data_IF_870334610131
#
_entry.id   IF_870334610131
#
_cell.length_a   1.000
_cell.length_b   1.000
_cell.length_c   1.000
_cell.angle_alpha   90.00
_cell.angle_beta   90.00
_cell.angle_gamma   90.00
#
_symmetry.space_group_name_H-M   'P 1'
#
loop_
_entity.id
_entity.type
_entity.pdbx_description
1 polymer ?
#
# COMPACT_ATOMS: atom_id res chain seq x y z
N UNK A 1 -79.21 -31.65 60.93
CA UNK A 1 -79.41 -33.03 61.09
C UNK A 1 -77.71 -33.88 61.25
N UNK A 2 -77.66 -34.52 62.08
CA UNK A 2 -76.34 -35.21 61.65
C UNK A 2 -76.52 -36.54 60.60
N UNK A 3 -75.18 -37.22 60.39
CA UNK A 3 -74.10 -37.32 60.83
C UNK A 3 -72.76 -37.94 59.97
N UNK A 4 -71.61 -37.14 60.58
CA UNK A 4 -70.21 -37.97 60.11
C UNK A 4 -70.39 -39.38 60.03
N UNK A 5 -69.58 -39.98 59.68
CA UNK A 5 -67.74 -39.95 59.07
C UNK A 5 -67.57 -40.71 58.11
N UNK A 6 -66.20 -40.51 57.79
CA UNK A 6 -65.01 -42.05 57.85
C UNK A 6 -63.22 -41.32 57.58
N UNK A 7 -62.52 -40.98 58.75
CA UNK A 7 -61.21 -41.34 58.51
C UNK A 7 -60.36 -42.76 58.46
N UNK A 8 -60.26 -42.60 57.65
CA UNK A 8 -59.17 -43.66 57.25
C UNK A 8 -57.88 -42.97 56.80
N UNK A 9 -57.38 -43.37 57.85
CA UNK A 9 -55.84 -42.87 57.73
C UNK A 9 -55.23 -43.98 57.57
N UNK A 10 -54.10 -44.15 56.61
CA UNK A 10 -53.24 -45.52 56.58
C UNK A 10 -51.75 -44.76 55.73
N UNK A 11 -50.89 -44.57 56.65
CA UNK A 11 -49.31 -44.75 56.62
C UNK A 11 -48.53 -43.96 55.27
N UNK A 12 -47.65 -43.51 56.13
CA UNK A 12 -46.15 -43.20 54.77
C UNK A 12 -45.35 -44.20 54.77
N UNK A 13 -45.53 -43.89 53.46
CA UNK A 13 -44.11 -44.66 53.00
C UNK A 13 -42.85 -43.57 52.63
N UNK A 14 -42.30 -43.21 53.31
CA UNK A 14 -41.01 -42.28 52.62
C UNK A 14 -39.95 -42.99 51.57
N UNK A 15 -39.76 -42.52 50.68
CA UNK A 15 -39.02 -42.92 49.32
C UNK A 15 -37.74 -41.82 49.55
N UNK A 16 -36.42 -41.54 49.80
CA UNK A 16 -35.93 -40.37 49.73
C UNK A 16 -35.33 -40.69 48.29
N UNK A 17 -35.80 -39.89 47.31
CA UNK A 17 -34.99 -39.88 45.87
C UNK A 17 -34.12 -38.69 45.99
N UNK A 18 -32.71 -38.53 45.61
CA UNK A 18 -31.73 -37.57 44.99
C UNK A 18 -32.38 -36.29 44.41
N UNK A 19 -31.45 -35.06 44.14
CA UNK A 19 -31.56 -34.50 43.03
C UNK A 19 -31.22 -34.50 41.61
N UNK A 20 -32.01 -34.38 40.96
CA UNK A 20 -31.04 -33.94 39.44
C UNK A 20 -31.87 -32.92 39.08
N UNK A 21 -31.29 -31.37 38.74
CA UNK A 21 -32.20 -30.80 38.16
C UNK A 21 -32.09 -31.26 36.52
N UNK A 22 -33.37 -31.52 36.20
CA UNK A 22 -34.23 -32.13 35.03
C UNK A 22 -35.09 -30.94 34.35
N UNK A 23 -35.27 -29.97 34.39
CA UNK A 23 -35.83 -29.15 33.56
C UNK A 23 -36.38 -29.75 31.75
N UNK A 24 -37.03 -30.64 32.35
CA UNK A 24 -37.69 -31.10 30.85
C UNK A 24 -39.16 -30.11 30.86
N UNK A 25 -38.91 -28.77 30.31
CA UNK A 25 -40.02 -28.03 30.21
C UNK A 25 -40.33 -28.01 28.48
N UNK A 26 -40.67 -29.30 28.05
CA UNK A 26 -41.58 -29.69 26.49
C UNK A 26 -42.88 -29.28 26.41
N UNK A 27 -43.33 -28.51 26.53
CA UNK A 27 -44.30 -27.33 25.99
C UNK A 27 -45.39 -28.33 25.73
N UNK A 28 -46.69 -28.32 25.74
CA UNK A 28 -47.71 -28.86 24.51
C UNK A 28 -48.45 -28.76 23.72
N UNK A 29 -47.98 -27.49 23.12
CA UNK A 29 -48.20 -26.47 21.87
C UNK A 29 -46.75 -26.40 20.97
N UNK A 30 -46.34 -27.82 20.06
CA UNK A 30 -45.33 -27.53 19.52
C UNK A 30 -46.09 -26.97 18.51
N UNK A 31 -45.62 -25.40 18.38
CA UNK A 31 -46.18 -24.43 17.04
C UNK A 31 -44.85 -25.38 16.11
N UNK A 32 -45.57 -25.93 15.04
CA UNK A 32 -44.30 -26.25 14.07
C UNK A 32 -43.42 -25.86 13.68
N UNK A 33 -42.56 -25.77 14.13
CA UNK A 33 -41.13 -25.03 13.25
C UNK A 33 -41.48 -24.33 11.96
N UNK A 34 -41.75 -23.23 11.94
CA UNK A 34 -41.38 -22.87 10.01
C UNK A 34 -42.75 -23.49 9.23
N UNK A 35 -43.97 -23.47 10.23
CA UNK A 35 -45.06 -24.24 9.70
C UNK A 35 -44.93 -25.66 9.35
N UNK A 36 -44.15 -26.58 9.16
CA UNK A 36 -43.44 -27.97 8.98
C UNK A 36 -43.03 -28.12 7.53
N UNK A 37 -42.84 -27.12 7.05
CA UNK A 37 -42.10 -26.86 5.65
C UNK A 37 -40.94 -25.75 5.56
N UNK A 38 -39.94 -26.45 6.52
CA UNK A 38 -38.83 -25.75 6.48
C UNK A 38 -38.49 -25.78 8.18
N UNK A 39 -36.79 -25.25 8.55
CA UNK A 39 -36.03 -25.49 9.47
C UNK A 39 -35.80 -24.07 10.04
N UNK A 40 -36.03 -24.29 11.49
CA UNK A 40 -35.55 -23.11 12.02
C UNK A 40 -34.53 -22.61 12.61
N UNK A 41 -33.31 -21.16 12.26
CA UNK A 41 -32.51 -21.12 12.46
C UNK A 41 -32.41 -20.03 13.16
N UNK A 42 -32.08 -19.68 14.32
CA UNK A 42 -32.16 -18.45 15.14
C UNK A 42 -33.64 -18.22 15.01
N UNK A 43 -33.80 -16.91 14.53
CA UNK A 43 -35.10 -16.18 14.05
C UNK A 43 -35.72 -16.47 13.05
N UNK A 44 -35.38 -17.29 11.98
CA UNK A 44 -35.62 -16.93 10.83
C UNK A 44 -35.92 -18.60 10.42
N UNK A 45 -36.87 -18.73 9.36
CA UNK A 45 -36.96 -20.34 8.81
C UNK A 45 -36.23 -20.15 7.52
N UNK A 46 -35.29 -21.47 7.45
CA UNK A 46 -35.18 -22.21 5.97
C UNK A 46 -36.13 -23.10 5.24
N UNK A 47 -36.71 -22.47 4.69
CA UNK A 47 -38.11 -23.06 3.93
C UNK A 47 -37.52 -23.92 2.72
N UNK A 48 -38.96 -25.39 2.86
CA UNK A 48 -38.46 -26.08 1.64
C UNK A 48 -38.64 -25.54 0.52
N UNK A 49 -38.32 -26.22 -0.57
CA UNK A 49 -38.33 -25.71 -2.26
C UNK A 49 -39.98 -25.79 -2.25
N UNK A 50 -40.18 -24.29 -2.95
CA UNK A 50 -41.62 -24.05 -2.86
C UNK A 50 -42.51 -23.15 -2.01
N UNK A 51 -41.56 -23.01 -0.94
CA UNK A 51 -41.86 -22.28 -0.30
C UNK A 51 -41.25 -20.76 0.73
N UNK A 52 -41.40 -19.84 1.16
CA UNK A 52 -41.17 -18.52 1.35
C UNK A 52 -41.50 -18.14 2.78
N UNK A 53 -40.40 -17.78 3.28
CA UNK A 53 -40.70 -17.35 4.95
C UNK A 53 -41.92 -16.40 5.03
N UNK A 54 -42.89 -16.35 5.78
CA UNK A 54 -43.73 -14.91 6.32
C UNK A 54 -44.14 -14.97 7.74
N UNK A 55 -42.95 -14.57 8.68
CA UNK A 55 -42.59 -14.39 9.43
C UNK A 55 -41.84 -15.42 9.99
N UNK A 56 -42.34 -16.43 11.09
CA UNK A 56 -41.70 -18.07 11.69
C UNK A 56 -42.80 -19.17 10.73
N UNK A 57 -43.03 -18.61 9.74
CA UNK A 57 -44.03 -19.81 8.97
C UNK A 57 -43.72 -19.99 7.57
N UNK A 58 -43.13 -20.96 7.30
CA UNK A 58 -42.87 -21.10 5.60
C UNK A 58 -44.55 -21.63 4.64
N UNK A 59 -44.61 -20.66 4.20
CA UNK A 59 -45.98 -20.31 3.02
C UNK A 59 -45.50 -21.09 2.01
N UNK A 60 -46.56 -21.55 1.12
CA UNK A 60 -46.02 -21.30 -0.47
C UNK A 60 -46.07 -20.08 -1.33
N UNK A 61 -45.01 -20.30 -1.98
CA UNK A 61 -44.29 -19.34 -3.07
C UNK A 61 -45.45 -19.23 -3.75
N UNK A 62 -46.10 -18.16 -4.13
CA UNK A 62 -47.33 -17.83 -4.96
C UNK A 62 -46.67 -17.45 -6.45
N UNK A 63 -46.08 -17.82 -6.92
CA UNK A 63 -44.81 -17.31 -8.23
C UNK A 63 -43.51 -18.36 -7.97
N UNK A 64 -43.02 -19.14 -9.17
CA UNK A 64 -41.87 -19.79 -8.74
C UNK A 64 -40.44 -18.62 -8.30
N UNK A 65 -40.38 -18.84 -6.89
CA UNK A 65 -39.80 -18.48 -6.68
C UNK A 65 -38.14 -18.36 -7.41
N UNK A 66 -37.57 -17.95 -8.31
CA UNK A 66 -36.20 -18.21 -8.96
C UNK A 66 -35.39 -18.15 -8.01
N UNK A 67 -34.77 -18.76 -7.50
CA UNK A 67 -34.08 -19.23 -6.25
C UNK A 67 -32.70 -18.01 -6.71
N UNK A 68 -32.35 -17.26 -6.27
CA UNK A 68 -30.96 -16.22 -6.63
C UNK A 68 -31.17 -15.72 -7.96
N UNK A 69 -32.58 -15.49 -8.22
CA UNK A 69 -32.43 -15.01 -9.20
C UNK A 69 -32.53 -15.80 -10.97
N UNK A 70 -32.46 -17.04 -10.61
CA UNK A 70 -32.07 -17.86 -11.50
C UNK A 70 -30.34 -18.08 -12.75
N UNK A 71 -29.57 -17.23 -11.27
CA UNK A 71 -28.29 -16.99 -11.65
C UNK A 71 -27.01 -17.36 -10.58
N UNK A 72 -27.54 -18.72 -9.78
CA UNK A 72 -26.86 -18.92 -8.88
C UNK A 72 -27.87 -19.97 -7.91
N UNK A 73 -26.73 -20.40 -6.77
CA UNK A 73 -27.66 -21.33 -5.53
C UNK A 73 -27.93 -20.74 -4.34
N UNK A 74 -28.62 -20.71 -3.42
CA UNK A 74 -28.81 -20.44 -1.90
C UNK A 74 -27.63 -21.11 -1.36
N UNK A 75 -27.17 -20.77 -0.60
CA UNK A 75 -26.49 -21.22 0.79
C UNK A 75 -26.55 -20.60 1.85
N UNK A 76 -27.80 -21.27 2.98
CA UNK A 76 -28.19 -20.44 3.88
C UNK A 76 -29.01 -19.37 3.67
N UNK A 77 -28.75 -17.86 3.67
CA UNK A 77 -29.33 -16.71 3.25
C UNK A 77 -28.59 -16.15 2.20
N UNK A 78 -27.62 -16.42 1.79
CA UNK A 78 -26.91 -16.06 1.15
C UNK A 78 -26.37 -16.43 -0.68
N UNK A 79 -26.88 -16.17 -1.62
CA UNK A 79 -26.76 -16.25 -3.12
C UNK A 79 -25.03 -16.48 -3.43
N UNK A 80 -24.66 -18.03 -4.04
CA UNK A 80 -23.68 -18.56 -4.44
C UNK A 80 -24.07 -18.11 -5.90
N UNK A 81 -22.96 -16.67 -6.59
CA UNK A 81 -23.64 -16.55 -8.33
C UNK A 81 -22.80 -17.32 -9.11
N UNK A 82 -23.45 -17.45 -10.40
CA UNK A 82 -23.04 -18.05 -11.39
C UNK A 82 -21.76 -17.12 -11.90
N UNK A 83 -21.10 -17.33 -12.18
CA UNK A 83 -19.50 -16.49 -12.94
C UNK A 83 -20.32 -15.49 -13.71
N UNK A 84 -20.04 -14.30 -13.64
CA UNK A 84 -20.51 -12.84 -14.03
C UNK A 84 -21.71 -12.57 -13.30
N UNK A 85 -22.16 -12.74 -12.31
CA UNK A 85 -23.18 -12.19 -11.39
C UNK A 85 -22.90 -12.25 -10.11
N UNK A 86 -23.06 -11.59 -9.38
CA UNK A 86 -22.86 -10.89 -8.15
C UNK A 86 -24.41 -10.75 -7.51
N UNK A 87 -24.28 -11.25 -5.42
CA UNK A 87 -25.50 -10.94 -4.91
C UNK A 87 -25.16 -9.45 -4.45
N UNK A 88 -27.31 -9.10 -5.54
CA UNK A 88 -27.49 -7.78 -4.50
C UNK A 88 -29.17 -8.01 -4.20
N UNK A 89 -29.16 -7.50 -2.72
CA UNK A 89 -30.62 -7.51 -2.28
C UNK A 89 -31.04 -8.85 -1.99
N UNK A 90 -30.44 -10.28 -2.07
CA UNK A 90 -30.84 -11.57 -1.62
C UNK A 90 -30.99 -12.66 -3.35
N UNK A 91 -30.92 -11.61 -4.57
CA UNK A 91 -30.46 -12.03 -6.06
C UNK A 91 -29.06 -12.12 -6.84
N UNK A 92 -28.88 -12.94 -7.02
CA UNK A 92 -28.32 -12.91 -8.17
C UNK A 92 -28.16 -11.38 -9.56
N UNK A 93 -27.60 -10.64 -9.63
CA UNK A 93 -27.35 -9.55 -11.02
C UNK A 93 -26.41 -9.70 -11.42
N UNK A 94 -26.33 -9.34 -12.66
CA UNK A 94 -25.15 -9.30 -13.73
C UNK A 94 -23.90 -8.41 -12.62
N UNK A 95 -23.07 -8.99 -12.66
CA UNK A 95 -21.99 -8.19 -11.96
C UNK A 95 -21.56 -7.47 -12.86
N UNK A 96 -21.92 -5.81 -12.42
CA UNK A 96 -20.87 -4.37 -12.86
C UNK A 96 -19.66 -4.99 -13.11
N UNK A 97 -19.07 -5.07 -13.86
CA UNK A 97 -17.60 -5.51 -14.28
C UNK A 97 -17.54 -3.89 -13.73
N UNK A 98 -16.67 -3.23 -13.21
CA UNK A 98 -15.96 -2.17 -13.10
C UNK A 98 -15.33 -2.04 -14.62
N UNK A 99 -15.41 -1.63 -15.17
CA UNK A 99 -14.00 -1.17 -16.82
C UNK A 99 -13.62 -0.29 -16.15
N UNK A 100 -12.87 -0.43 -15.17
CA UNK A 100 -11.77 0.56 -14.99
C UNK A 100 -11.15 0.66 -16.22
N UNK A 101 -11.56 1.91 -16.77
CA UNK A 101 -10.90 2.67 -18.43
C UNK A 101 -9.40 2.81 -18.02
N UNK A 102 -8.72 2.18 -18.67
CA UNK A 102 -7.25 2.24 -18.58
C UNK A 102 -6.28 2.93 -19.82
N UNK A 103 -7.60 3.18 -20.62
CA UNK A 103 -7.45 4.27 -21.57
C UNK A 103 -6.49 3.54 -23.00
N UNK A 104 -6.12 4.23 -23.81
CA UNK A 104 -5.21 3.50 -24.87
C UNK A 104 -4.12 2.67 -24.90
N UNK A 105 -3.71 2.85 -23.85
CA UNK A 105 -1.89 2.39 -23.07
C UNK A 105 -2.41 1.64 -22.14
N UNK A 106 -3.81 0.55 -21.93
CA UNK A 106 -3.40 -0.47 -20.69
C UNK A 106 -4.43 -0.78 -20.60
N UNK A 107 -4.96 -2.28 -20.05
CA UNK A 107 -6.28 -3.09 -19.70
C UNK A 107 -6.17 -3.10 -18.78
N UNK A 108 -7.52 -3.14 -17.77
CA UNK A 108 -8.23 -3.67 -17.05
C UNK A 108 -7.79 -4.83 -16.23
N UNK A 109 -7.25 -4.91 -14.65
CA UNK A 109 -6.56 -6.18 -14.48
C UNK A 109 -7.70 -6.46 -12.95
N UNK A 110 -8.67 -7.03 -12.88
CA UNK A 110 -9.66 -6.47 -11.69
C UNK A 110 -9.91 -4.96 -11.29
N UNK A 111 -8.94 -4.27 -10.06
CA UNK A 111 -8.96 -3.43 -9.30
C UNK A 111 -8.00 -2.47 -10.31
N UNK A 112 -7.26 -2.35 -11.09
CA UNK A 112 -5.90 -1.82 -10.93
C UNK A 112 -5.71 -1.66 -13.14
N UNK A 113 -5.01 -0.76 -13.58
CA UNK A 113 -4.77 -0.97 -14.86
C UNK A 113 -3.05 -1.87 -15.05
N UNK A 114 -2.94 -2.67 -15.99
CA UNK A 114 -1.95 -2.73 -16.59
C UNK A 114 -1.50 -2.25 -17.93
N UNK A 115 -0.56 -1.31 -17.21
CA UNK A 115 0.18 -0.42 -18.20
C UNK A 115 1.08 -1.02 -19.34
N UNK A 116 1.12 -0.40 -20.51
CA UNK A 116 2.11 -0.80 -21.27
C UNK A 116 3.56 -0.63 -21.50
N UNK A 117 4.69 -0.95 -21.95
CA UNK A 117 5.82 -0.32 -21.71
C UNK A 117 5.81 1.30 -22.00
N UNK A 118 6.52 2.36 -21.11
CA UNK A 118 6.50 3.70 -20.81
C UNK A 118 5.31 4.70 -20.19
N UNK A 119 4.56 3.54 -20.13
CA UNK A 119 2.93 4.29 -18.94
C UNK A 119 3.33 3.72 -17.68
N UNK A 120 2.75 4.62 -16.80
CA UNK A 120 2.22 3.63 -15.35
C UNK A 120 0.82 4.46 -15.18
N UNK A 121 -0.23 3.43 -14.31
CA UNK A 121 -1.38 3.64 -13.90
C UNK A 121 -1.23 4.91 -12.75
N UNK A 122 -2.03 5.95 -13.08
CA UNK A 122 -2.08 7.43 -12.59
C UNK A 122 -3.40 7.66 -11.95
N UNK A 123 -4.35 7.83 -11.25
CA UNK A 123 -6.00 7.35 -10.70
C UNK A 123 -7.12 6.69 -11.67
N UNK A 124 -5.98 5.73 -12.21
CA UNK A 124 -7.03 4.72 -12.35
C UNK A 124 -7.04 4.48 -14.08
N UNK A 125 -6.31 5.49 -14.55
CA UNK A 125 -5.91 5.19 -15.94
C UNK A 125 -4.06 5.15 -16.42
N UNK A 126 -3.96 4.81 -17.29
CA UNK A 126 -2.40 4.61 -18.19
C UNK A 126 -2.28 5.91 -18.18
N UNK A 127 -1.13 6.85 -18.20
CA UNK A 127 -0.80 7.94 -18.70
C UNK A 127 0.57 7.51 -18.70
N UNK A 128 1.56 8.37 -20.11
CA UNK A 128 2.96 8.18 -20.26
C UNK A 128 3.88 8.49 -19.35
N UNK A 129 4.51 7.55 -18.85
CA UNK A 129 5.38 8.02 -17.93
C UNK A 129 6.60 9.66 -18.36
N UNK A 130 6.88 9.85 -17.64
CA UNK A 130 7.79 10.82 -17.63
C UNK A 130 8.72 10.17 -17.97
N UNK A 131 9.55 11.04 -19.44
CA UNK A 131 10.46 10.49 -19.74
C UNK A 131 12.13 10.75 -18.47
N UNK A 132 13.13 9.81 -18.76
CA UNK A 132 13.69 9.58 -17.18
C UNK A 132 14.51 10.88 -17.35
N UNK A 133 14.60 11.93 -16.73
CA UNK A 133 15.97 12.98 -16.63
C UNK A 133 17.15 12.02 -17.02
N UNK A 134 17.81 12.97 -18.03
CA UNK A 134 18.73 12.92 -18.68
C UNK A 134 20.41 13.79 -17.52
N UNK A 135 20.17 13.57 -16.40
CA UNK A 135 21.21 14.30 -15.60
C UNK A 135 22.59 14.33 -15.91
N UNK A 136 23.00 14.17 -17.73
CA UNK A 136 24.42 14.36 -17.78
C UNK A 136 25.49 12.97 -17.09
N UNK A 137 27.04 13.18 -16.84
CA UNK A 137 27.80 12.15 -16.83
C UNK A 137 28.19 12.87 -14.98
N UNK A 138 27.37 13.83 -14.47
CA UNK A 138 27.49 14.60 -13.16
C UNK A 138 26.32 14.72 -11.80
N UNK A 139 25.09 13.73 -12.14
CA UNK A 139 24.60 13.35 -11.64
C UNK A 139 23.03 11.77 -12.18
N UNK A 140 22.69 11.64 -11.37
CA UNK A 140 21.71 10.65 -11.72
C UNK A 140 20.16 11.30 -11.44
N UNK A 141 19.25 10.60 -11.80
CA UNK A 141 17.84 11.06 -11.94
C UNK A 141 16.78 10.29 -10.79
N UNK A 142 16.41 11.23 -10.22
CA UNK A 142 15.85 10.71 -9.04
C UNK A 142 14.02 11.37 -9.40
N UNK A 143 13.30 10.28 -9.59
CA UNK A 143 11.95 10.96 -9.67
C UNK A 143 11.89 12.25 -10.84
N UNK A 144 11.35 13.51 -10.75
CA UNK A 144 12.01 14.73 -11.29
C UNK A 144 12.54 15.82 -11.35
N UNK A 145 13.67 15.14 -10.51
CA UNK A 145 15.02 16.04 -10.63
C UNK A 145 16.27 15.18 -10.81
N UNK A 146 17.35 16.04 -10.79
CA UNK A 146 18.90 15.35 -10.64
C UNK A 146 19.39 15.83 -9.20
N UNK A 147 19.79 14.52 -9.16
CA UNK A 147 20.96 14.24 -7.64
C UNK A 147 22.73 14.65 -8.32
N UNK A 148 22.64 15.64 -8.26
CA UNK A 148 24.05 15.79 -8.85
C UNK A 148 24.78 15.67 -7.73
N UNK A 149 26.33 15.46 -8.32
CA UNK A 149 27.55 15.36 -7.43
C UNK A 149 28.21 16.55 -6.54
N UNK A 150 29.30 16.68 -5.93
CA UNK A 150 29.59 17.09 -5.24
C UNK A 150 30.22 18.35 -6.37
N UNK A 151 30.06 19.44 -5.93
CA UNK A 151 30.62 20.76 -6.96
C UNK A 151 29.92 20.63 -8.28
N UNK A 152 28.38 19.99 -8.29
CA UNK A 152 27.83 20.24 -9.24
C UNK A 152 26.42 20.63 -8.69
N UNK A 153 25.44 21.36 -9.81
CA UNK A 153 23.94 21.86 -9.60
C UNK A 153 22.99 21.95 -10.96
N UNK A 154 21.89 21.27 -10.05
CA UNK A 154 21.34 20.92 -11.00
C UNK A 154 20.65 22.18 -11.96
N UNK A 155 20.49 22.09 -13.39
CA UNK A 155 19.97 23.82 -14.39
C UNK A 155 19.57 22.76 -15.61
N UNK A 156 18.21 23.26 -15.57
CA UNK A 156 17.30 22.98 -16.70
C UNK A 156 17.50 21.36 -16.97
N UNK A 157 17.44 20.15 -15.90
CA UNK A 157 17.38 19.05 -15.79
C UNK A 157 18.58 18.58 -16.28
N UNK A 158 19.78 19.08 -15.79
CA UNK A 158 21.21 18.30 -16.04
C UNK A 158 22.21 18.87 -15.28
N UNK A 159 23.19 18.19 -14.64
CA UNK A 159 23.97 18.70 -13.43
C UNK A 159 25.33 18.99 -14.19
N UNK A 160 25.23 20.54 -13.98
CA UNK A 160 26.01 21.53 -14.18
C UNK A 160 27.10 21.71 -13.41
N UNK A 161 28.44 22.47 -13.78
CA UNK A 161 29.59 22.38 -12.86
C UNK A 161 28.68 24.24 -12.64
N UNK A 162 29.19 24.79 -11.22
CA UNK A 162 28.81 25.69 -10.83
C UNK A 162 29.15 26.77 -11.80
N UNK A 163 28.29 28.15 -11.72
CA UNK A 163 29.01 29.08 -12.95
C UNK A 163 30.24 29.82 -11.98
N UNK A 164 31.29 30.11 -13.03
CA UNK A 164 32.13 30.62 -12.31
C UNK A 164 33.35 29.33 -11.13
N UNK A 165 33.07 27.83 -11.62
CA UNK A 165 33.08 27.02 -11.02
C UNK A 165 33.36 27.26 -9.41
N UNK A 166 32.14 28.09 -8.96
CA UNK A 166 31.41 28.00 -7.50
C UNK A 166 32.64 29.24 -6.79
N UNK A 167 33.05 29.72 -7.31
CA UNK A 167 33.84 30.88 -6.41
C UNK A 167 34.30 32.12 -7.37
N UNK A 168 33.23 32.52 -8.07
CA UNK A 168 32.99 33.98 -8.64
C UNK A 168 31.56 33.99 -9.41
N UNK A 169 31.57 34.94 -10.18
CA UNK A 169 29.97 35.42 -10.62
C UNK A 169 30.35 35.59 -12.07
N UNK A 170 29.20 35.44 -12.89
CA UNK A 170 28.99 36.38 -14.48
C UNK A 170 29.13 37.62 -14.22
N UNK A 171 29.81 38.45 -14.57
CA UNK A 171 29.89 39.85 -15.15
C UNK A 171 29.72 40.07 -16.89
N UNK A 172 28.83 40.13 -17.44
CA UNK A 172 28.90 39.62 -19.28
C UNK A 172 29.25 38.29 -19.54
N UNK A 173 30.15 37.82 -20.20
CA UNK A 173 30.81 36.99 -20.66
C UNK A 173 31.72 36.35 -19.78
N UNK A 174 32.42 37.02 -18.53
CA UNK A 174 33.46 36.92 -18.11
C UNK A 174 33.74 36.83 -16.37
N UNK A 175 34.40 36.01 -15.72
CA UNK A 175 33.56 35.69 -14.55
C UNK A 175 34.64 36.62 -13.69
N UNK A 176 33.95 36.92 -12.60
CA UNK A 176 34.25 38.35 -11.82
C UNK A 176 35.03 37.11 -10.20
N UNK A 177 35.58 36.83 -9.83
CA UNK A 177 36.13 36.04 -8.71
C UNK A 177 35.90 36.42 -7.63
N UNK A 178 35.46 35.70 -6.64
CA UNK A 178 35.92 36.10 -5.19
C UNK A 178 36.73 35.94 -4.70
N UNK A 179 37.29 36.75 -3.51
CA UNK A 179 38.27 37.28 -2.97
C UNK A 179 39.75 35.82 -2.75
N UNK A 180 40.60 35.74 -2.93
CA UNK A 180 41.86 34.74 -3.21
C UNK A 180 41.50 33.95 -4.86
N UNK A 181 40.78 33.90 -5.74
CA UNK A 181 40.48 33.40 -6.93
C UNK A 181 40.54 34.24 -8.06
N UNK A 182 41.05 33.64 -9.38
CA UNK A 182 41.43 34.80 -10.38
C UNK A 182 40.46 33.79 -11.64
N UNK A 183 40.22 34.44 -12.60
CA UNK A 183 39.81 34.02 -13.53
C UNK A 183 40.57 33.50 -14.40
N UNK A 184 40.31 31.91 -14.70
CA UNK A 184 41.27 31.09 -15.71
C UNK A 184 39.94 30.57 -16.76
N UNK A 185 39.63 31.50 -18.32
CA UNK A 185 38.57 30.76 -18.91
C UNK A 185 37.50 31.10 -18.52
N UNK A 186 36.35 30.33 -18.19
CA UNK A 186 35.35 30.50 -18.08
C UNK A 186 34.71 29.94 -16.29
N UNK A 187 36.25 29.85 -15.74
CA UNK A 187 36.35 29.50 -14.43
C UNK A 187 37.23 30.52 -13.50
N UNK A 188 36.57 30.22 -12.02
CA UNK A 188 37.33 31.40 -10.57
C UNK A 188 38.74 29.81 -9.98
N UNK A 189 40.21 30.17 -10.27
CA UNK A 189 40.99 29.15 -9.83
C UNK A 189 41.41 29.78 -8.79
N UNK A 190 41.99 29.15 -7.84
CA UNK A 190 42.99 29.86 -6.30
C UNK A 190 44.79 30.87 -6.89
N UNK A 191 44.20 31.81 -6.54
CA UNK A 191 45.36 32.78 -6.58
C UNK A 191 46.56 32.39 -6.37
N UNK A 192 47.26 31.50 -5.74
CA UNK A 192 47.75 30.72 -4.93
C UNK A 192 47.00 29.18 -5.72
N UNK A 193 47.65 28.85 -6.53
CA UNK A 193 47.53 27.08 -6.27
C UNK A 193 48.26 26.50 -5.01
N UNK A 194 47.75 25.48 -4.64
CA UNK A 194 47.70 24.30 -3.58
C UNK A 194 49.45 23.84 -4.19
N UNK A 195 50.71 23.76 -3.79
CA UNK A 195 51.71 24.02 -3.97
C UNK A 195 52.07 22.43 -3.75
N UNK A 196 51.93 21.53 -4.93
CA UNK A 196 52.51 19.89 -4.84
C UNK A 196 54.06 19.80 -4.63
N UNK A 197 54.10 19.66 -3.06
CA UNK A 197 55.45 19.27 -2.47
C UNK A 197 56.08 17.97 -2.70
N UNK A 198 55.26 16.97 -3.58
CA UNK A 198 55.45 15.49 -3.85
C UNK A 198 55.22 15.14 -2.72
N UNK A 199 56.24 13.83 -2.93
CA UNK A 199 56.31 12.77 -1.88
C UNK A 199 56.43 12.70 -0.37
N UNK A 200 57.66 13.95 -0.73
CA UNK A 200 58.74 14.40 0.44
C UNK A 200 58.32 15.91 1.07
N UNK A 201 57.40 16.19 1.55
CA UNK A 201 56.69 17.58 1.76
C UNK A 201 55.33 17.26 1.19
N UNK A 202 55.27 18.65 2.81
CA UNK A 202 53.82 19.29 2.31
C UNK A 202 53.47 20.54 2.17
N UNK A 203 52.30 21.13 2.25
CA UNK A 203 52.64 22.74 1.57
C UNK A 203 52.19 23.24 3.27
N UNK A 204 52.97 24.43 3.39
CA UNK A 204 52.21 25.15 4.18
C UNK A 204 52.28 26.75 3.45
N UNK A 205 51.09 27.29 3.11
CA UNK A 205 50.92 28.49 2.27
C UNK A 205 52.01 28.58 1.02
N UNK A 206 52.43 29.57 1.02
CA UNK A 206 53.27 29.09 0.00
C UNK A 206 54.22 28.45 -0.57
N UNK A 207 55.06 27.85 0.47
CA UNK A 207 56.04 26.83 0.41
C UNK A 207 55.81 25.49 0.77
N UNK A 208 57.09 24.94 0.46
CA UNK A 208 56.91 23.41 1.00
C UNK A 208 57.73 22.92 2.32
N UNK A 209 57.54 22.69 2.78
CA UNK A 209 57.82 21.68 4.32
C UNK A 209 58.24 20.68 4.03
N UNK A 210 59.63 20.20 3.51
CA UNK A 210 60.36 19.25 3.22
C UNK A 210 61.23 18.47 4.45
N UNK A 211 61.00 17.27 3.98
CA UNK A 211 61.15 16.19 4.68
C UNK A 211 63.06 16.52 5.05
N UNK A 212 63.43 15.50 6.21
CA UNK A 212 65.22 15.82 6.25
C UNK A 212 65.55 14.86 4.55
N UNK A 213 66.46 16.09 4.59
CA UNK A 213 67.70 15.17 3.37
C UNK A 213 66.67 16.02 1.76
N UNK A 214 65.63 16.85 2.42
CA UNK A 214 64.74 17.58 0.87
C UNK A 214 65.10 18.87 1.23
N UNK A 215 64.85 19.73 0.42
CA UNK A 215 64.95 21.21 0.04
C UNK A 215 64.06 21.16 -1.30
N UNK A 216 63.27 22.41 -0.87
CA UNK A 216 62.41 23.23 -1.46
C UNK A 216 62.93 23.64 -2.97
N UNK A 217 62.70 23.09 -3.70
CA UNK A 217 63.42 23.69 -5.32
C UNK A 217 61.90 23.92 -6.55
N UNK A 218 61.90 24.65 -7.14
CA UNK A 218 60.55 25.22 -7.93
C UNK A 218 59.27 24.74 -7.22
N UNK A 219 58.80 25.00 -5.85
CA UNK A 219 57.76 24.84 -5.43
C UNK A 219 57.18 22.80 -4.98
N UNK A 220 58.78 22.07 -5.38
CA UNK A 220 58.32 20.49 -5.18
C UNK A 220 59.72 20.49 -3.70
N UNK A 221 59.53 19.30 -3.21
CA UNK A 221 60.70 19.11 -2.41
C UNK A 221 61.42 17.65 -3.45
N UNK A 222 62.79 18.11 -3.64
CA UNK A 222 63.61 17.30 -3.90
C UNK A 222 64.98 17.24 -3.39
N UNK A 223 65.87 16.21 -3.72
CA UNK A 223 67.47 15.64 -2.27
C UNK A 223 67.90 16.63 -2.28
N UNK A 224 68.18 16.75 -1.78
CA UNK A 224 69.72 17.89 -0.56
C UNK A 224 70.59 17.61 -1.75
N UNK A 225 71.56 18.76 -1.94
CA UNK A 225 72.63 18.32 -2.99
C UNK A 225 73.76 18.05 -1.48
N UNK A 226 74.41 16.46 -2.00
CA UNK A 226 75.36 16.06 -1.02
C UNK A 226 76.73 17.00 -1.01
N UNK A 227 77.29 17.35 0.11
CA UNK A 227 78.25 18.48 0.29
C UNK A 227 80.08 17.79 -0.20
#
# INVERSE_FOLDING_TARGET
MHPRPLRLALLAATAIFLAACGSDDSDPNDTIECGGHGDLHGDHCHCDDGYVADGLTCVVAEEPVEECGGHGHLHDDHCHCDEGYTEQDGTCVVAEEPTLDCGEHGHAHGDHCHCDEGYVEENGTCVAQAPVLDCGEHGHAHGDHCHCDEGYAEENGTCVPPECGGHGHLEGDACHCDTGYVAEGDTCVPETPELDCGEHGHSHGDHCHCDTGYVEQDGTCVPAPVP
#
